data_IF_256287891174
#
_entry.id   IF_256287891174
#
_cell.length_a   1.000
_cell.length_b   1.000
_cell.length_c   1.000
_cell.angle_alpha   90.00
_cell.angle_beta   90.00
_cell.angle_gamma   90.00
#
_symmetry.space_group_name_H-M   'P 1'
#
loop_
_entity.id
_entity.type
_entity.pdbx_description
1 polymer ?
#
# COMPACT_ATOMS: atom_id res chain seq x y z
N UNK A 1 20.90 6.51 -0.84
CA UNK A 1 20.17 5.38 -1.03
C UNK A 1 19.63 4.36 0.04
N UNK A 2 18.61 3.87 0.03
CA UNK A 2 18.28 2.45 0.42
C UNK A 2 18.89 1.58 -0.03
N UNK A 3 19.80 0.79 0.83
CA UNK A 3 21.06 0.05 0.64
C UNK A 3 21.41 -0.69 1.23
N UNK A 4 21.19 -1.72 1.72
CA UNK A 4 21.44 -2.38 2.91
C UNK A 4 22.39 -4.00 2.85
N UNK A 5 23.77 -4.29 3.25
CA UNK A 5 24.51 -4.97 2.87
C UNK A 5 23.73 -6.32 3.56
N UNK A 6 24.95 -7.58 3.48
CA UNK A 6 24.72 -8.72 4.24
C UNK A 6 24.76 -8.08 5.69
N UNK A 7 25.76 -7.77 6.12
CA UNK A 7 25.86 -7.46 7.52
C UNK A 7 24.45 -7.51 8.46
N UNK A 8 24.01 -6.52 7.64
CA UNK A 8 22.27 -6.03 8.34
C UNK A 8 21.39 -6.99 8.08
N UNK A 9 21.24 -7.80 6.38
CA UNK A 9 20.41 -8.26 5.45
C UNK A 9 20.25 -10.19 6.66
N UNK A 10 21.61 -10.63 7.04
CA UNK A 10 21.38 -11.86 7.55
C UNK A 10 21.10 -11.62 8.87
N UNK A 11 21.19 -10.72 9.62
CA UNK A 11 20.92 -10.77 11.61
C UNK A 11 19.19 -10.35 11.27
N UNK A 12 18.82 -11.72 11.91
CA UNK A 12 17.35 -11.77 11.63
C UNK A 12 16.13 -10.89 12.35
N UNK A 13 16.99 -10.30 13.64
CA UNK A 13 16.31 -8.94 14.74
C UNK A 13 16.17 -8.08 13.54
N UNK A 14 17.36 -6.97 13.07
CA UNK A 14 17.25 -6.06 12.38
C UNK A 14 16.68 -6.14 10.82
N UNK A 15 16.63 -7.64 10.40
CA UNK A 15 15.76 -7.62 8.87
C UNK A 15 14.17 -7.40 9.22
N UNK A 16 14.32 -8.15 10.44
CA UNK A 16 12.75 -8.64 10.84
C UNK A 16 11.98 -7.27 11.19
N UNK A 17 12.52 -6.08 11.70
CA UNK A 17 12.66 -4.99 12.32
C UNK A 17 12.30 -3.76 10.81
N UNK A 18 12.93 -4.09 9.60
CA UNK A 18 12.66 -3.11 8.50
C UNK A 18 11.89 -3.30 7.70
N UNK A 19 10.86 -2.43 7.38
CA UNK A 19 9.40 -3.36 6.46
C UNK A 19 9.93 -2.36 5.13
N UNK A 20 8.83 -2.84 4.26
CA UNK A 20 9.28 -2.06 2.65
C UNK A 20 7.09 -2.29 2.42
N UNK A 21 7.42 -1.03 1.39
CA UNK A 21 6.11 -0.62 0.80
C UNK A 21 6.05 -0.50 -0.44
N UNK A 22 4.82 -1.43 -1.22
CA UNK A 22 4.65 -0.58 -2.42
C UNK A 22 3.15 -0.79 -2.70
N UNK A 23 3.21 0.68 -3.36
CA UNK A 23 1.17 1.00 -3.26
C UNK A 23 0.93 0.76 -5.24
N UNK A 24 -0.11 0.78 -5.45
CA UNK A 24 -0.66 0.85 -6.87
C UNK A 24 -1.60 2.67 -7.13
N UNK A 25 -1.38 3.19 -6.09
CA UNK A 25 -1.96 4.56 -6.19
C UNK A 25 -3.75 4.28 -6.27
N UNK A 26 -4.10 3.60 -6.15
CA UNK A 26 -5.73 2.91 -5.75
C UNK A 26 -6.48 2.39 -3.96
N UNK A 27 -5.25 2.75 -3.37
CA UNK A 27 -5.26 2.36 -2.31
C UNK A 27 -4.94 0.74 -1.68
N UNK A 28 -4.53 -0.07 -2.38
CA UNK A 28 -3.86 -1.05 -2.72
C UNK A 28 -2.53 -1.34 -2.10
N UNK A 29 -1.97 -2.36 -1.59
CA UNK A 29 -0.62 -2.14 -1.04
C UNK A 29 -0.20 -3.59 -1.55
N UNK A 30 1.40 -3.80 -1.08
CA UNK A 30 1.92 -4.76 -0.56
C UNK A 30 3.38 -3.97 0.50
N UNK A 31 3.51 -5.22 1.26
CA UNK A 31 4.13 -4.69 2.23
C UNK A 31 4.47 -5.90 3.13
N UNK A 32 5.92 -5.88 3.69
CA UNK A 32 6.52 -6.99 4.60
C UNK A 32 7.81 -7.13 5.18
N UNK A 33 8.60 -7.36 5.75
CA UNK A 33 9.73 -7.53 6.39
C UNK A 33 11.11 -7.74 5.36
N UNK A 34 12.20 -7.33 5.42
CA UNK A 34 13.33 -7.71 4.53
C UNK A 34 13.63 -9.43 4.93
N UNK A 35 13.46 -9.72 6.45
CA UNK A 35 13.32 -11.07 6.24
C UNK A 35 12.42 -12.25 5.40
N UNK A 36 11.56 -11.38 5.29
CA UNK A 36 9.89 -11.90 4.66
C UNK A 36 9.04 -12.61 5.45
N UNK A 37 9.13 -12.65 6.76
CA UNK A 37 8.81 -13.10 8.48
C UNK A 37 7.73 -12.12 8.27
N UNK A 38 6.57 -12.62 8.11
CA UNK A 38 5.25 -12.08 8.56
C UNK A 38 5.36 -11.63 10.56
N UNK A 39 4.87 -10.38 10.72
CA UNK A 39 4.97 -9.34 12.25
C UNK A 39 3.91 -9.38 12.32
N UNK A 40 3.10 -8.87 11.32
CA UNK A 40 1.78 -8.11 11.50
C UNK A 40 0.67 -8.16 10.63
N UNK A 41 -0.66 -8.38 10.55
CA UNK A 41 -1.99 -9.21 10.00
C UNK A 41 -2.00 -7.97 8.63
N UNK A 42 -1.24 -6.95 8.60
CA UNK A 42 -1.17 -5.87 7.57
C UNK A 42 -0.11 -6.94 6.14
N UNK A 43 0.80 -7.45 6.82
CA UNK A 43 1.88 -7.66 6.09
C UNK A 43 1.41 -8.57 4.68
N UNK A 44 1.37 -8.75 3.40
CA UNK A 44 0.80 -9.17 2.39
C UNK A 44 1.88 -8.65 1.25
N UNK A 45 1.66 -9.74 -0.11
CA UNK A 45 2.15 -9.33 -1.16
C UNK A 45 1.23 -9.12 -2.04
N UNK A 46 -0.60 -9.09 -1.84
CA UNK A 46 -1.71 -8.10 -2.13
C UNK A 46 -2.10 -7.89 -1.01
N UNK A 47 -2.47 -6.72 -0.85
CA UNK A 47 -3.99 -6.13 -0.17
C UNK A 47 -4.29 -5.61 -0.81
N UNK A 48 -5.31 -6.02 -1.91
CA UNK A 48 -6.04 -5.40 -2.67
C UNK A 48 -7.61 -4.49 -2.32
N UNK A 49 -7.36 -2.79 -2.54
CA UNK A 49 -8.71 -1.92 -2.66
C UNK A 49 -9.72 -2.89 -3.88
N UNK A 50 -10.62 -3.92 -2.97
CA UNK A 50 -12.15 -3.89 -3.70
C UNK A 50 -13.21 -3.05 -3.69
N UNK A 51 -12.98 -2.05 -3.02
CA UNK A 51 -13.60 -0.78 -3.01
C UNK A 51 -12.67 0.83 -3.27
N UNK A 52 -12.08 0.94 -4.24
CA UNK A 52 -10.75 1.88 -3.65
C UNK A 52 -11.37 3.20 -3.58
N UNK A 53 -10.81 4.01 -2.36
CA UNK A 53 -9.25 3.33 -1.66
C UNK A 53 -9.14 2.37 -1.21
N UNK A 54 -10.89 1.88 -0.34
CA UNK A 54 -11.05 1.36 0.61
C UNK A 54 -11.15 0.17 0.58
N UNK A 55 -12.13 -0.74 1.16
CA UNK A 55 -12.04 -1.90 1.14
C UNK A 55 -10.86 -3.17 1.06
N UNK A 56 -9.90 -2.84 1.34
CA UNK A 56 -8.49 -3.61 1.89
C UNK A 56 -8.87 -4.95 2.09
N UNK A 57 -8.46 -5.85 1.34
CA UNK A 57 -8.42 -7.48 1.56
C UNK A 57 -7.25 -8.43 1.78
N UNK A 58 -6.78 -9.16 2.30
CA UNK A 58 -5.44 -9.47 2.12
C UNK A 58 -5.63 -11.00 1.18
N UNK A 59 -5.49 -11.00 -0.28
CA UNK A 59 -5.51 -12.16 -1.19
C UNK A 59 -4.51 -13.13 -1.39
N UNK A 60 -2.85 -12.08 -1.58
CA UNK A 60 -1.74 -13.32 -1.10
C UNK A 60 -0.79 -12.24 0.18
N UNK A 61 -1.00 -13.40 0.97
CA UNK A 61 -0.03 -13.13 2.26
C UNK A 61 1.28 -13.59 1.41
N UNK A 62 2.20 -14.33 0.91
CA UNK A 62 3.42 -14.56 1.06
C UNK A 62 3.68 -15.48 0.12
N UNK A 63 4.91 -15.31 -1.14
CA UNK A 63 5.37 -16.63 -1.74
C UNK A 63 6.31 -17.18 -0.60
N UNK A 64 6.63 -18.41 -0.60
CA UNK A 64 7.36 -19.27 0.30
C UNK A 64 8.46 -19.65 -0.99
N UNK A 65 9.38 -18.98 -1.27
CA UNK A 65 10.04 -19.54 -2.10
C UNK A 65 11.50 -20.04 -2.00
N UNK A 66 11.67 -21.35 -2.39
CA UNK A 66 12.58 -22.22 -2.38
C UNK A 66 13.02 -22.50 -4.10
N UNK A 67 14.49 -22.55 -3.71
CA UNK A 67 15.26 -22.89 -4.99
C UNK A 67 16.16 -24.30 -4.77
N UNK A 68 16.48 -25.42 -6.07
CA UNK A 68 17.44 -26.14 -5.90
C UNK A 68 18.37 -26.10 -6.99
N UNK A 69 19.97 -25.93 -6.61
CA UNK A 69 20.37 -25.82 -7.77
C UNK A 69 21.80 -26.52 -7.01
N UNK A 70 22.63 -27.41 -7.62
CA UNK A 70 23.26 -28.26 -7.40
C UNK A 70 23.55 -29.39 -5.83
N UNK A 71 22.58 -29.84 -6.10
CA UNK A 71 21.85 -30.84 -5.12
C UNK A 71 21.75 -30.08 -4.16
N UNK A 72 21.79 -28.37 -3.50
CA UNK A 72 21.39 -27.83 -2.61
C UNK A 72 20.06 -27.11 -2.60
N UNK A 73 19.31 -27.37 -1.52
CA UNK A 73 18.04 -26.33 -1.60
C UNK A 73 18.55 -25.48 -0.49
N UNK A 74 17.93 -24.33 -1.21
CA UNK A 74 17.72 -22.91 -0.26
C UNK A 74 16.66 -22.32 -0.46
N UNK A 75 16.07 -22.00 0.87
CA UNK A 75 15.05 -21.71 1.11
C UNK A 75 15.12 -20.03 1.26
N UNK A 76 14.10 -19.06 0.96
CA UNK A 76 14.99 -17.83 0.89
C UNK A 76 14.07 -16.94 1.57
N UNK A 77 13.18 -17.78 2.68
CA UNK A 77 12.04 -17.23 3.41
C UNK A 77 12.31 -17.25 4.62
N UNK A 78 11.61 -16.51 5.39
CA UNK A 78 11.49 -17.01 7.20
C UNK A 78 9.95 -17.11 7.20
N UNK A 79 9.77 -17.62 8.39
CA UNK A 79 8.43 -17.79 8.87
C UNK A 79 8.83 -18.28 10.51
N UNK A 80 7.71 -17.45 11.06
CA UNK A 80 7.66 -17.29 12.81
C UNK A 80 6.36 -18.46 13.17
N UNK A 81 6.18 -18.86 13.83
CA UNK A 81 5.46 -20.22 14.43
C UNK A 81 4.86 -19.53 15.82
N UNK A 82 3.79 -19.77 16.07
CA UNK A 82 3.08 -19.45 17.07
C UNK A 82 3.83 -20.54 18.92
N UNK A 83 4.48 -21.67 17.83
CA UNK A 83 5.23 -22.01 19.04
C UNK A 83 6.75 -21.36 19.01
N UNK A 84 6.93 -20.02 19.10
CA UNK A 84 8.10 -20.18 18.76
C UNK A 84 9.62 -20.05 17.86
N UNK A 85 9.33 -21.31 17.26
CA UNK A 85 10.24 -21.53 16.09
C UNK A 85 10.07 -20.82 15.13
N UNK A 86 11.38 -20.83 14.35
CA UNK A 86 11.42 -19.55 13.25
C UNK A 86 12.31 -20.18 12.56
N UNK A 87 11.67 -20.85 11.18
CA UNK A 87 11.84 -22.12 10.29
C UNK A 87 11.09 -21.57 9.05
N UNK A 88 11.87 -22.00 7.64
CA UNK A 88 13.62 -22.03 7.27
C UNK A 88 13.96 -20.63 7.75
N UNK A 89 15.71 -20.38 7.69
CA UNK A 89 16.15 -19.36 8.06
C UNK A 89 16.80 -18.14 6.42
N UNK A 90 16.04 -17.83 5.93
CA UNK A 90 16.08 -17.50 5.03
C UNK A 90 17.47 -16.43 4.65
N UNK A 91 16.83 -16.13 5.74
CA UNK A 91 17.89 -14.78 6.13
C UNK A 91 19.55 -14.94 6.04
N UNK A 92 19.48 -16.37 5.65
CA UNK A 92 21.08 -17.18 5.92
C UNK A 92 21.60 -17.01 4.54
N UNK A 93 20.38 -16.89 3.53
CA UNK A 93 20.76 -16.42 2.23
C UNK A 93 20.72 -15.29 1.59
N UNK A 94 20.46 -14.33 2.00
CA UNK A 94 20.10 -12.80 1.64
C UNK A 94 21.00 -12.02 1.90
N UNK A 95 21.63 -11.88 0.60
CA UNK A 95 22.89 -11.01 0.77
C UNK A 95 23.00 -9.25 0.75
N UNK A 96 21.87 -9.08 0.16
CA UNK A 96 21.52 -7.88 -0.16
C UNK A 96 20.06 -7.43 -0.04
N UNK A 97 19.22 -6.29 0.42
CA UNK A 97 18.31 -5.83 0.43
C UNK A 97 18.49 -4.09 -0.42
N UNK A 98 17.65 -3.46 -1.42
CA UNK A 98 17.82 -2.06 -1.84
C UNK A 98 16.28 -1.52 -1.94
N UNK A 99 16.39 -0.70 -2.66
CA UNK A 99 15.25 0.07 -3.41
C UNK A 99 15.58 0.26 -4.53
N UNK A 100 14.95 0.34 -5.81
CA UNK A 100 15.09 0.80 -7.57
C UNK A 100 14.33 1.33 -7.62
N UNK A 101 14.26 2.76 -6.62
CA UNK A 101 13.18 3.78 -6.95
C UNK A 101 12.21 3.68 -5.89
N UNK A 102 11.31 3.01 -5.96
CA UNK A 102 10.35 2.33 -4.85
C UNK A 102 10.16 1.15 -4.88
N UNK A 103 11.05 0.17 -5.79
CA UNK A 103 10.39 -1.04 -5.89
C UNK A 103 11.97 -2.14 -5.09
N UNK A 104 11.28 -2.58 -3.93
CA UNK A 104 12.33 -3.33 -2.98
C UNK A 104 13.05 -4.41 -4.38
N UNK A 105 14.22 -4.57 -3.83
CA UNK A 105 14.91 -5.83 -4.73
C UNK A 105 15.86 -6.89 -3.38
N UNK A 106 15.58 -7.83 -3.64
CA UNK A 106 16.30 -8.80 -2.81
C UNK A 106 17.92 -9.48 -3.43
N UNK A 107 18.95 -9.87 -3.18
CA UNK A 107 19.63 -10.58 -3.70
C UNK A 107 19.84 -11.59 -2.80
N UNK A 108 19.89 -12.82 -3.44
CA UNK A 108 19.92 -14.16 -2.65
C UNK A 108 21.22 -15.21 -3.43
N UNK A 109 22.35 -15.42 -2.38
CA UNK A 109 23.30 -16.05 -2.47
C UNK A 109 22.57 -17.75 -2.02
N UNK A 110 23.17 -18.74 -2.90
CA UNK A 110 23.25 -20.03 -2.50
C UNK A 110 24.42 -20.78 -3.34
N UNK A 111 25.55 -21.32 -2.86
CA UNK A 111 26.94 -21.61 -3.80
C UNK A 111 27.31 -20.86 -4.68
N UNK A 112 26.95 -20.49 -5.78
CA UNK A 112 27.38 -20.14 -6.84
C UNK A 112 26.40 -18.95 -7.39
N UNK A 113 25.23 -19.35 -7.35
CA UNK A 113 24.24 -18.63 -8.06
C UNK A 113 23.78 -17.25 -7.14
N UNK A 114 23.68 -16.32 -8.13
CA UNK A 114 22.77 -15.24 -7.20
C UNK A 114 21.41 -15.16 -7.50
N UNK A 115 20.85 -14.76 -7.58
CA UNK A 115 19.12 -14.82 -7.78
C UNK A 115 18.69 -13.59 -6.74
N UNK A 116 18.17 -12.75 -8.30
CA UNK A 116 17.49 -11.52 -7.47
C UNK A 116 15.67 -11.25 -7.42
N UNK A 117 15.20 -11.32 -6.40
CA UNK A 117 13.88 -11.28 -6.45
C UNK A 117 13.20 -9.75 -6.59
N UNK A 118 12.35 -9.19 -7.16
CA UNK A 118 11.95 -7.55 -7.56
C UNK A 118 10.63 -8.39 -7.10
N UNK A 119 9.43 -7.25 -6.58
CA UNK A 119 8.31 -6.95 -6.00
C UNK A 119 8.19 -5.32 -6.16
N UNK A 120 6.81 -5.10 -6.98
CA UNK A 120 6.23 -4.56 -7.50
C UNK A 120 4.49 -4.48 -7.68
N UNK A 121 4.13 -3.20 -7.73
CA UNK A 121 2.64 -3.13 -8.14
C UNK A 121 2.39 -2.65 -9.52
N UNK A 122 1.13 -2.83 -10.02
CA UNK A 122 0.88 -2.11 -11.23
C UNK A 122 0.05 -1.11 -10.73
N UNK A 123 -0.02 0.20 -11.11
CA UNK A 123 -0.05 1.78 -11.11
C UNK A 123 -2.01 1.37 -11.63
N UNK A 124 -2.36 1.53 -10.44
CA UNK A 124 -3.68 1.56 -10.78
C UNK A 124 -4.66 0.28 -10.62
N UNK A 125 -3.65 -1.17 -10.92
CA UNK A 125 -4.80 -1.85 -10.56
C UNK A 125 -4.04 -2.45 -9.16
N UNK A 126 -5.71 -3.59 -8.87
CA UNK A 126 -4.91 -4.59 -7.66
C UNK A 126 -3.98 -6.01 -8.63
N UNK A 127 -2.50 -5.60 -8.92
CA UNK A 127 -1.79 -6.66 -9.16
C UNK A 127 -0.31 -6.48 -8.60
N UNK A 128 0.17 -7.54 -7.89
CA UNK A 128 1.45 -7.52 -7.63
C UNK A 128 2.54 -8.23 -8.40
N UNK A 129 3.56 -7.73 -9.09
CA UNK A 129 4.49 -8.74 -9.78
C UNK A 129 5.33 -9.44 -9.10
N UNK A 130 5.97 -10.44 -8.67
CA UNK A 130 7.20 -11.02 -8.12
C UNK A 130 7.86 -11.71 -9.44
N UNK A 131 9.51 -10.94 -9.70
CA UNK A 131 10.30 -11.33 -10.96
C UNK A 131 11.32 -11.86 -9.94
N UNK A 132 11.78 -12.98 -10.94
CA UNK A 132 12.86 -13.88 -10.36
C UNK A 132 13.97 -13.67 -11.48
N UNK A 133 14.68 -12.78 -11.14
CA UNK A 133 16.17 -13.02 -12.34
C UNK A 133 17.52 -14.07 -11.59
N UNK A 134 17.98 -14.96 -12.76
CA UNK A 134 19.51 -15.62 -12.20
C UNK A 134 20.62 -14.55 -12.81
N UNK A 135 20.84 -13.71 -12.10
CA UNK A 135 21.68 -12.79 -12.11
C UNK A 135 23.22 -13.40 -12.36
N UNK A 136 23.37 -14.60 -11.63
CA UNK A 136 24.91 -15.26 -11.58
C UNK A 136 24.35 -16.31 -11.86
N UNK A 137 25.57 -17.09 -12.43
CA UNK A 137 25.51 -18.67 -11.77
C UNK A 137 25.80 -19.53 -13.71
N UNK A 138 26.30 -20.50 -13.41
CA UNK A 138 26.38 -21.20 -14.89
C UNK A 138 25.77 -22.31 -15.17
N UNK A 139 24.21 -22.85 -13.94
CA UNK A 139 23.94 -23.81 -14.48
C UNK A 139 22.57 -23.74 -13.86
N UNK A 140 21.42 -24.11 -15.05
CA UNK A 140 20.25 -24.20 -14.74
C UNK A 140 19.39 -24.73 -12.81
N UNK A 141 18.82 -23.61 -12.31
CA UNK A 141 18.27 -23.88 -10.88
C UNK A 141 16.68 -24.27 -11.14
N UNK A 142 16.08 -24.90 -9.89
CA UNK A 142 14.35 -24.94 -9.87
C UNK A 142 14.32 -24.15 -9.17
N UNK A 143 12.79 -23.50 -9.46
CA UNK A 143 12.21 -22.61 -8.25
C UNK A 143 11.20 -23.15 -8.11
N UNK A 144 10.57 -22.90 -6.99
CA UNK A 144 9.48 -23.59 -6.42
C UNK A 144 9.08 -22.34 -5.93
N UNK A 145 7.63 -21.77 -6.05
CA UNK A 145 7.05 -20.51 -5.69
C UNK A 145 5.64 -20.90 -4.84
N UNK A 146 5.70 -21.07 -3.81
CA UNK A 146 4.91 -22.16 -2.91
C UNK A 146 3.73 -20.46 -2.49
N UNK A 147 2.61 -20.48 -3.13
CA UNK A 147 1.88 -19.53 -2.55
C UNK A 147 0.81 -19.40 -1.76
N UNK A 148 1.10 -18.26 -0.66
CA UNK A 148 0.29 -18.59 0.70
C UNK A 148 -0.82 -17.46 0.16
N UNK A 149 -1.98 -17.82 0.21
CA UNK A 149 -3.27 -16.89 -0.31
C UNK A 149 -4.28 -17.01 0.78
N UNK A 150 -5.01 -15.68 0.97
CA UNK A 150 -6.27 -15.28 1.64
C UNK A 150 -7.27 -14.90 1.51
N UNK A 151 -8.15 -14.42 2.46
CA UNK A 151 -9.49 -13.62 2.22
C UNK A 151 -10.02 -12.91 3.14
N UNK A 152 -9.14 -12.11 3.91
CA UNK A 152 -9.84 -11.02 4.62
C UNK A 152 -9.44 -9.98 4.51
N UNK A 153 -10.56 -9.30 5.30
CA UNK A 153 -10.13 -7.84 6.23
C UNK A 153 -8.47 -7.26 6.37
N UNK A 154 -8.16 -6.43 5.80
CA UNK A 154 -6.44 -6.17 6.48
C UNK A 154 -6.17 -5.91 7.89
N UNK A 155 -7.25 -5.75 8.99
CA UNK A 155 -7.68 -5.31 9.78
C UNK A 155 -7.74 -6.75 10.77
N UNK A 156 -8.39 -7.80 9.81
CA UNK A 156 -8.45 -9.05 10.63
C UNK A 156 -7.18 -10.12 10.88
N UNK A 157 -7.57 -11.50 11.17
CA UNK A 157 -7.07 -12.32 11.12
C UNK A 157 -7.67 -13.63 10.63
N UNK A 158 -7.15 -14.33 10.17
CA UNK A 158 -7.40 -15.95 9.51
C UNK A 158 -7.21 -17.05 10.58
N UNK A 159 -8.38 -17.73 10.89
CA UNK A 159 -8.32 -19.06 11.50
C UNK A 159 -8.98 -19.74 10.38
N UNK A 160 -8.16 -20.69 9.76
CA UNK A 160 -8.52 -21.76 8.70
C UNK A 160 -10.03 -22.76 8.67
N UNK A 161 -10.16 -23.02 9.55
CA UNK A 161 -10.95 -24.02 10.54
C UNK A 161 -11.14 -25.19 9.56
N UNK A 162 -12.17 -25.56 8.59
CA UNK A 162 -12.56 -25.97 7.66
C UNK A 162 -12.64 -25.38 6.12
N UNK A 163 -12.45 -24.41 6.06
CA UNK A 163 -13.05 -23.50 5.21
C UNK A 163 -12.01 -23.87 3.88
N UNK A 164 -12.92 -23.99 2.60
CA UNK A 164 -12.80 -24.40 1.48
C UNK A 164 -12.81 -23.51 0.22
N UNK A 165 -11.93 -23.01 -0.51
CA UNK A 165 -11.53 -21.62 -1.20
C UNK A 165 -11.71 -22.76 -2.66
N UNK A 166 -12.35 -22.41 -3.40
CA UNK A 166 -12.21 -22.82 -4.83
C UNK A 166 -11.13 -22.43 -5.40
N UNK A 167 -10.36 -23.29 -6.10
CA UNK A 167 -9.11 -23.43 -6.68
C UNK A 167 -8.85 -23.53 -8.00
N UNK A 168 -9.59 -23.05 -9.39
CA UNK A 168 -9.40 -23.23 -10.68
C UNK A 168 -8.44 -23.39 -11.53
N UNK A 169 -8.25 -24.11 -12.19
CA UNK A 169 -6.84 -23.58 -13.42
C UNK A 169 -7.39 -23.07 -14.32
N UNK A 170 -6.75 -21.69 -14.70
CA UNK A 170 -7.09 -21.29 -15.86
C UNK A 170 -5.46 -21.17 -16.97
N UNK A 171 -5.98 -20.60 -18.10
CA UNK A 171 -4.65 -20.04 -18.80
C UNK A 171 -3.37 -19.42 -18.54
N UNK A 172 -2.64 -20.09 -18.14
CA UNK A 172 -1.21 -19.41 -17.53
C UNK A 172 -1.35 -19.73 -15.80
N UNK A 173 -2.15 -19.90 -15.40
CA UNK A 173 -2.65 -20.12 -13.87
C UNK A 173 -3.69 -20.44 -13.29
N UNK A 174 -4.04 -19.88 -12.13
CA UNK A 174 -5.01 -20.59 -11.43
C UNK A 174 -5.95 -19.08 -11.08
N UNK A 175 -7.11 -19.16 -10.96
CA UNK A 175 -8.45 -18.48 -10.52
C UNK A 175 -8.88 -19.02 -9.22
N UNK A 176 -8.61 -18.52 -8.37
CA UNK A 176 -9.10 -18.51 -6.48
C UNK A 176 -10.03 -17.92 -5.83
N UNK A 177 -11.06 -18.43 -5.37
CA UNK A 177 -12.82 -17.97 -5.07
C UNK A 177 -12.66 -18.39 -3.86
N UNK A 178 -12.86 -17.33 -3.06
CA UNK A 178 -12.55 -17.68 -1.34
C UNK A 178 -14.37 -17.76 -1.42
N UNK A 179 -15.31 -17.94 -1.41
CA UNK A 179 -16.52 -18.23 -1.60
C UNK A 179 -17.52 -17.67 -2.28
N UNK A 180 -18.90 -18.30 -1.93
CA UNK A 180 -19.46 -17.09 -3.01
C UNK A 180 -19.92 -16.18 -2.96
N UNK A 181 -19.22 -15.32 -4.64
CA UNK A 181 -19.87 -13.66 -4.23
C UNK A 181 -18.50 -13.14 -3.78
N UNK A 182 -17.76 -13.59 -3.63
CA UNK A 182 -16.11 -13.14 -3.72
C UNK A 182 -15.52 -12.61 -5.11
N UNK A 183 -14.71 -11.47 -4.37
CA UNK A 183 -14.32 -10.94 -5.53
C UNK A 183 -12.92 -12.25 -6.28
N UNK A 184 -12.96 -13.08 -7.35
CA UNK A 184 -12.15 -13.91 -7.34
C UNK A 184 -10.96 -13.13 -7.82
N UNK A 185 -9.75 -14.07 -7.25
CA UNK A 185 -8.34 -13.17 -7.83
C UNK A 185 -7.44 -14.65 -8.28
N UNK A 186 -6.18 -13.78 -9.12
CA UNK A 186 -5.49 -14.99 -9.93
C UNK A 186 -4.26 -14.87 -9.57
N UNK A 187 -3.34 -15.79 -9.79
CA UNK A 187 -1.90 -16.35 -9.99
C UNK A 187 -1.23 -16.57 -10.91
N UNK A 188 -0.71 -15.97 -11.71
CA UNK A 188 -0.82 -16.44 -13.25
C UNK A 188 1.15 -15.83 -13.43
N UNK A 189 1.64 -17.19 -13.91
CA UNK A 189 2.80 -16.96 -14.57
C UNK A 189 2.71 -17.69 -16.45
N UNK A 190 3.62 -16.90 -17.35
CA UNK A 190 3.89 -17.17 -18.36
C UNK A 190 5.14 -18.24 -18.43
N UNK A 191 5.51 -18.76 -17.63
CA UNK A 191 7.20 -19.80 -17.81
C UNK A 191 7.10 -20.61 -16.47
N UNK A 192 5.86 -20.18 -15.70
CA UNK A 192 6.06 -21.08 -14.47
C UNK A 192 4.89 -22.27 -14.28
N UNK A 193 4.73 -23.38 -14.30
CA UNK A 193 3.53 -24.04 -14.20
C UNK A 193 2.59 -24.18 -13.03
N UNK A 194 1.55 -23.74 -12.92
CA UNK A 194 0.91 -24.40 -11.48
C UNK A 194 0.54 -25.86 -10.88
N UNK A 195 0.97 -26.00 -9.67
CA UNK A 195 0.30 -27.11 -9.52
C UNK A 195 -0.15 -27.15 -8.02
N UNK A 196 -1.81 -26.91 -8.20
CA UNK A 196 -2.72 -26.69 -7.08
C UNK A 196 -2.42 -27.40 -5.98
N UNK A 197 -2.65 -26.85 -4.75
CA UNK A 197 -2.68 -27.40 -3.59
C UNK A 197 -4.11 -26.91 -3.02
N UNK A 198 -4.20 -27.34 -1.60
CA UNK A 198 -5.18 -27.54 -1.09
C UNK A 198 -5.46 -27.36 0.97
N UNK A 199 -3.64 -26.85 1.17
CA UNK A 199 -3.41 -27.26 2.99
C UNK A 199 -3.32 -25.89 3.74
N UNK A 200 -4.08 -25.77 4.27
CA UNK A 200 -3.89 -24.47 5.32
C UNK A 200 -2.47 -24.48 6.06
N UNK A 201 -1.39 -23.79 6.06
CA UNK A 201 -0.11 -23.61 7.08
C UNK A 201 -0.94 -22.57 7.84
N UNK A 202 -0.91 -23.50 9.47
CA UNK A 202 -1.46 -22.58 10.45
C UNK A 202 -0.43 -22.09 11.64
N UNK A 203 -1.45 -21.14 12.28
CA UNK A 203 0.31 -20.91 12.98
C UNK A 203 1.00 -19.99 13.10
N UNK A 204 0.81 -19.06 11.86
CA UNK A 204 1.62 -17.82 11.92
C UNK A 204 1.86 -16.95 12.84
N UNK A 205 3.44 -16.26 13.88
CA UNK A 205 3.21 -15.53 14.45
C UNK A 205 3.33 -14.29 14.42
N UNK A 206 2.66 -13.42 14.46
CA UNK A 206 2.23 -11.97 14.35
C UNK A 206 2.88 -10.97 15.42
N UNK A 207 4.21 -11.18 15.81
CA UNK A 207 4.94 -10.80 17.16
C UNK A 207 5.05 -8.86 17.01
N UNK A 208 4.34 -8.22 16.19
CA UNK A 208 3.97 -6.97 16.51
C UNK A 208 1.77 -6.88 16.96
N UNK A 209 1.83 -7.72 16.57
CA UNK A 209 -0.23 -7.80 16.76
C UNK A 209 0.56 -8.46 18.47
N UNK A 210 1.28 -9.14 18.66
CA UNK A 210 1.54 -9.84 19.95
C UNK A 210 1.65 -8.36 21.21
N UNK A 211 2.77 -7.62 20.31
CA UNK A 211 3.41 -6.36 21.61
C UNK A 211 2.38 -5.62 21.50
N UNK A 212 1.36 -5.55 20.73
CA UNK A 212 0.02 -4.48 21.09
C UNK A 212 -1.03 -4.94 21.45
N UNK A 213 -1.18 -6.32 22.28
CA UNK A 213 -2.22 -7.07 22.85
C UNK A 213 -3.34 -7.29 21.96
N UNK A 214 -3.00 -7.44 20.45
CA UNK A 214 -3.85 -7.80 19.63
C UNK A 214 -3.90 -9.83 19.47
N UNK A 215 -4.45 -9.89 18.58
CA UNK A 215 -4.79 -11.19 17.84
C UNK A 215 -3.43 -11.40 17.14
N UNK A 216 -2.52 -12.10 17.20
CA UNK A 216 -1.36 -12.72 16.84
C UNK A 216 -0.81 -13.61 15.81
N UNK A 217 -1.91 -14.37 16.00
CA UNK A 217 -1.82 -15.56 15.05
C UNK A 217 -2.69 -15.50 14.11
N UNK A 218 -2.57 -15.87 12.97
CA UNK A 218 -2.94 -15.94 11.47
C UNK A 218 -2.62 -17.62 10.81
N UNK A 219 -3.65 -17.73 9.84
CA UNK A 219 -3.86 -19.23 9.32
C UNK A 219 -3.49 -18.51 7.50
N UNK A 220 -2.70 -19.33 6.58
CA UNK A 220 -2.76 -19.28 5.25
C UNK A 220 -3.16 -20.10 4.29
N UNK A 221 -3.62 -20.12 3.08
CA UNK A 221 -4.15 -21.34 2.34
C UNK A 221 -2.82 -21.89 1.44
N UNK A 222 -2.47 -22.85 1.43
CA UNK A 222 -1.14 -22.90 0.24
C UNK A 222 -2.22 -23.28 -1.22
N UNK A 223 -2.24 -22.56 -2.37
CA UNK A 223 -2.88 -22.64 -3.33
C UNK A 223 -2.40 -23.04 -4.22
N UNK A 224 -1.30 -22.90 -4.72
CA UNK A 224 -0.17 -23.71 -5.15
C UNK A 224 1.21 -23.67 -4.97
N UNK A 225 1.99 -24.56 -5.48
CA UNK A 225 3.52 -23.94 -6.22
C UNK A 225 3.75 -23.85 -7.63
N UNK A 226 3.84 -23.17 -7.80
CA UNK A 226 4.53 -22.46 -9.33
C UNK A 226 6.12 -23.09 -9.21
N UNK A 227 6.19 -23.90 -10.70
CA UNK A 227 7.21 -24.24 -10.83
C UNK A 227 7.78 -24.16 -11.88
N UNK A 228 9.43 -23.79 -11.91
CA UNK A 228 10.02 -23.23 -13.13
C UNK A 228 11.94 -23.78 -13.12
N UNK A 229 11.96 -24.28 -14.12
CA UNK A 229 13.13 -24.36 -14.61
C UNK A 229 14.56 -22.94 -15.27
N UNK A 230 14.53 -22.39 -14.35
CA UNK A 230 15.62 -20.95 -15.11
C UNK A 230 17.09 -21.13 -15.35
N UNK A 231 17.46 -21.00 -16.77
CA UNK A 231 18.76 -21.26 -17.17
C UNK A 231 19.44 -19.36 -17.09
N UNK A 232 20.66 -19.82 -16.30
CA UNK A 232 21.41 -18.61 -16.36
C UNK A 232 21.08 -17.57 -17.42
N UNK A 233 21.35 -16.08 -16.63
CA UNK A 233 20.41 -15.30 -17.87
C UNK A 233 18.98 -14.85 -17.53
N UNK A 234 18.08 -16.49 -17.16
CA UNK A 234 16.98 -16.16 -17.80
C UNK A 234 15.95 -15.69 -16.16
N UNK A 235 14.67 -15.40 -16.72
CA UNK A 235 13.39 -14.80 -15.60
C UNK A 235 12.61 -14.74 -15.43
N UNK A 236 11.96 -15.48 -14.30
CA UNK A 236 9.80 -15.93 -14.21
C UNK A 236 9.86 -14.65 -13.39
N UNK A 237 8.46 -14.92 -13.56
CA UNK A 237 7.06 -13.75 -13.29
C UNK A 237 5.91 -14.23 -12.78
N UNK A 238 5.84 -13.80 -11.83
CA UNK A 238 4.46 -14.39 -11.01
C UNK A 238 3.66 -13.06 -11.04
N UNK A 239 2.40 -12.85 -11.75
CA UNK A 239 1.54 -12.01 -11.19
C UNK A 239 0.42 -12.31 -10.53
N UNK A 240 -0.04 -11.49 -9.36
CA UNK A 240 -0.81 -12.07 -8.21
C UNK A 240 -1.75 -10.73 -8.46
N UNK A 241 -3.33 -11.01 -9.00
CA UNK A 241 -4.15 -10.09 -8.84
C UNK A 241 -5.90 -10.28 -9.22
N UNK A 242 -6.29 -9.00 -8.95
CA UNK A 242 -7.47 -9.63 -9.49
C UNK A 242 -8.28 -9.43 -11.04
N UNK A 243 -7.27 -9.37 -11.90
CA UNK A 243 -7.43 -9.17 -13.06
C UNK A 243 -6.97 -10.62 -13.91
N UNK A 244 -7.84 -10.91 -14.64
CA UNK A 244 -8.23 -12.25 -15.08
C UNK A 244 -7.27 -12.36 -16.62
N UNK A 245 -6.22 -11.11 -17.24
CA UNK A 245 -5.47 -11.17 -17.92
C UNK A 245 -4.63 -10.21 -18.09
N UNK A 246 -3.41 -9.83 -16.81
CA UNK A 246 -2.83 -8.62 -16.34
C UNK A 246 -1.95 -9.17 -17.74
N UNK A 247 -0.81 -7.69 -17.94
CA UNK A 247 0.69 -8.31 -18.56
C UNK A 247 1.64 -9.21 -17.88
N UNK A 248 1.57 -10.43 -18.90
CA UNK A 248 2.24 -11.43 -18.38
C UNK A 248 4.16 -10.88 -18.36
N UNK A 249 4.02 -9.78 -19.50
CA UNK A 249 5.50 -9.72 -19.68
C UNK A 249 6.03 -8.62 -18.59
N UNK A 250 7.00 -9.57 -17.57
CA UNK A 250 7.72 -9.04 -16.46
C UNK A 250 8.31 -8.20 -17.30
N UNK A 251 9.18 -7.77 -18.20
CA UNK A 251 10.10 -6.76 -18.57
C UNK A 251 9.44 -5.39 -19.03
N UNK A 252 8.12 -5.60 -19.70
CA UNK A 252 7.10 -4.84 -19.72
C UNK A 252 6.58 -4.15 -18.78
N UNK A 253 6.05 -5.24 -18.07
CA UNK A 253 5.33 -4.44 -16.76
C UNK A 253 6.20 -3.76 -15.65
N UNK A 254 7.38 -4.29 -15.72
CA UNK A 254 8.54 -3.67 -14.42
C UNK A 254 8.85 -2.26 -15.37
N UNK A 255 9.03 -2.08 -16.97
CA UNK A 255 9.10 -0.82 -17.31
C UNK A 255 8.21 0.16 -17.42
N UNK A 256 6.98 -0.37 -17.06
CA UNK A 256 5.47 0.46 -16.87
C UNK A 256 5.56 1.08 -15.85
N UNK A 257 5.85 0.53 -14.89
CA UNK A 257 6.12 1.02 -13.46
C UNK A 257 7.42 2.38 -13.31
N UNK A 258 8.24 1.69 -13.80
CA UNK A 258 9.35 2.91 -13.81
C UNK A 258 9.42 3.71 -14.66
N UNK A 259 8.26 3.72 -15.45
CA UNK A 259 7.99 5.33 -16.68
C UNK A 259 7.34 5.71 -15.59
N UNK A 260 6.56 5.14 -14.73
CA UNK A 260 5.60 6.12 -13.62
C UNK A 260 6.27 6.59 -12.90
N UNK A 261 7.23 6.03 -12.32
CA UNK A 261 8.43 6.81 -10.98
C UNK A 261 9.04 7.84 -12.01
N UNK A 262 9.16 7.34 -12.96
CA UNK A 262 10.37 8.34 -13.87
C UNK A 262 9.19 10.05 -14.19
N UNK A 263 7.94 9.39 -14.53
CA UNK A 263 6.97 10.81 -14.65
C UNK A 263 6.99 11.43 -13.25
N UNK A 264 6.71 10.61 -12.23
CA UNK A 264 6.26 12.03 -11.18
C UNK A 264 7.77 12.05 -10.30
N UNK A 265 9.25 11.91 -10.95
CA UNK A 265 10.49 12.23 -10.55
C UNK A 265 10.33 13.86 -11.64
N UNK A 266 10.12 13.78 -12.72
CA UNK A 266 9.99 14.57 -13.68
C UNK A 266 10.28 15.97 -13.09
N UNK A 267 8.90 16.85 -12.85
CA UNK A 267 9.22 17.91 -11.97
C UNK A 267 10.31 18.36 -11.14
N UNK A 268 10.49 17.47 -10.31
CA UNK A 268 11.67 17.86 -9.32
C UNK A 268 13.05 17.64 -9.67
N UNK A 269 13.41 16.59 -11.30
CA UNK A 269 14.41 16.87 -11.50
C UNK A 269 14.99 17.58 -12.86
N UNK A 270 14.39 18.72 -12.89
CA UNK A 270 14.30 19.72 -13.77
C UNK A 270 15.70 20.19 -14.58
N UNK A 271 15.92 20.21 -15.54
CA UNK A 271 17.50 20.50 -16.32
C UNK A 271 17.42 21.84 -16.14
N UNK A 272 18.74 21.97 -15.04
CA UNK A 272 18.81 23.58 -14.63
C UNK A 272 19.12 23.90 -12.80
N UNK A 273 18.31 23.07 -12.73
CA UNK A 273 18.11 22.73 -11.08
C UNK A 273 19.06 22.41 -10.76
N UNK A 274 19.61 22.37 -9.31
CA UNK A 274 20.61 21.79 -8.51
C UNK A 274 20.48 20.69 -8.32
N UNK A 275 20.80 19.18 -8.54
CA UNK A 275 20.47 18.09 -8.47
C UNK A 275 20.32 17.29 -7.21
N UNK A 276 18.59 16.98 -6.75
CA UNK A 276 18.27 16.40 -5.46
C UNK A 276 19.05 15.35 -4.66
N UNK A 277 19.52 15.40 -3.41
CA UNK A 277 20.00 14.54 -3.31
C UNK A 277 19.54 13.38 -3.33
N UNK A 278 19.96 12.04 -3.18
CA UNK A 278 19.24 10.50 -2.93
C UNK A 278 18.19 10.55 -2.34
N UNK A 279 18.64 11.23 -0.51
CA UNK A 279 16.97 11.40 0.09
C UNK A 279 16.35 12.12 -0.52
N UNK A 280 16.12 13.31 -0.74
CA UNK A 280 15.18 14.09 -1.35
C UNK A 280 14.66 12.96 -2.30
N UNK A 281 15.17 12.61 -3.73
CA UNK A 281 14.69 11.51 -4.27
C UNK A 281 13.67 10.70 -4.03
N UNK A 282 14.31 10.07 -2.93
CA UNK A 282 13.61 9.16 -2.38
C UNK A 282 12.37 9.62 -1.29
N UNK A 283 12.76 11.00 -0.92
CA UNK A 283 11.35 10.98 -0.33
C UNK A 283 10.25 11.50 -1.22
N UNK A 284 10.56 12.49 -2.47
CA UNK A 284 9.41 12.62 -3.63
C UNK A 284 8.90 11.56 -4.16
N UNK A 285 9.56 10.31 -4.43
CA UNK A 285 9.21 9.06 -4.29
C UNK A 285 8.35 8.68 -3.82
N UNK A 286 8.46 8.63 -2.18
CA UNK A 286 7.44 7.94 -1.20
C UNK A 286 6.62 9.18 -1.28
N UNK A 287 6.51 10.45 -1.55
CA UNK A 287 4.95 10.78 -1.42
C UNK A 287 4.12 10.63 -2.67
N UNK A 288 4.60 9.99 -3.51
CA UNK A 288 3.37 9.56 -4.90
C UNK A 288 3.08 8.16 -4.33
N UNK A 289 3.70 7.30 -3.32
CA UNK A 289 2.80 5.69 -2.66
C UNK A 289 1.40 6.61 -1.86
N UNK A 290 1.54 7.52 -1.26
CA UNK A 290 0.49 7.89 -0.75
C UNK A 290 -0.84 8.61 -1.30
N UNK A 291 -0.87 9.09 -2.45
CA UNK A 291 -1.79 9.91 -3.63
C UNK A 291 -2.56 8.57 -3.64
N UNK A 292 -3.84 8.29 -4.14
CA UNK A 292 -4.73 7.46 -4.77
C UNK A 292 -5.60 7.98 -5.36
N UNK A 293 -6.24 7.30 -6.14
CA UNK A 293 -7.56 7.58 -6.86
C UNK A 293 -8.54 7.37 -6.64
N UNK A 294 -9.51 8.03 -6.56
CA UNK A 294 -11.06 7.89 -5.50
C UNK A 294 -12.06 7.93 -6.39
N UNK A 295 -12.67 7.14 -6.89
CA UNK A 295 -14.07 7.48 -7.80
C UNK A 295 -14.81 7.95 -6.60
N UNK A 296 -15.91 8.49 -7.66
CA UNK A 296 -16.44 9.95 -7.41
C UNK A 296 -18.21 9.38 -7.36
N UNK A 297 -19.09 9.24 -6.62
CA UNK A 297 -20.56 9.10 -7.17
C UNK A 297 -21.44 9.99 -8.15
N UNK A 298 -21.22 10.82 -8.77
CA UNK A 298 -21.99 11.98 -9.27
C UNK A 298 -21.49 12.79 -9.58
N UNK A 299 -20.39 13.24 -10.37
CA UNK A 299 -19.89 14.29 -11.41
C UNK A 299 -20.71 13.83 -13.06
N UNK A 300 -20.81 15.19 -13.72
CA UNK A 300 -21.62 15.25 -14.50
C UNK A 300 -20.72 14.57 -15.77
N UNK A 301 -19.34 14.37 -15.29
CA UNK A 301 -18.42 13.56 -17.02
C UNK A 301 -18.63 12.12 -15.82
N UNK A 302 -19.64 11.36 -15.84
CA UNK A 302 -19.33 9.69 -15.56
C UNK A 302 -19.07 9.00 -16.70
N UNK A 303 -18.10 9.39 -17.32
CA UNK A 303 -16.99 9.03 -18.52
C UNK A 303 -15.43 9.14 -17.43
N UNK A 304 -15.54 8.53 -16.50
CA UNK A 304 -14.26 8.16 -15.78
C UNK A 304 -13.55 9.49 -15.23
N UNK A 305 -13.86 10.86 -14.60
CA UNK A 305 -12.78 11.61 -14.07
C UNK A 305 -12.84 11.25 -12.82
N UNK A 306 -12.22 10.21 -12.73
CA UNK A 306 -11.80 9.84 -10.74
C UNK A 306 -10.94 11.18 -10.18
N UNK A 307 -11.73 11.13 -8.97
CA UNK A 307 -10.82 12.27 -8.30
C UNK A 307 -9.62 11.41 -7.42
N UNK A 308 -8.90 12.80 -7.14
CA UNK A 308 -7.73 12.39 -6.40
C UNK A 308 -8.20 12.24 -4.57
N UNK A 309 -7.09 11.61 -3.48
CA UNK A 309 -7.06 11.72 -2.75
C UNK A 309 -5.90 11.00 -1.69
N UNK A 310 -5.99 11.23 -0.42
CA UNK A 310 -4.37 10.77 0.00
C UNK A 310 -4.74 9.85 1.23
N UNK A 311 -3.97 8.56 1.30
CA UNK A 311 -4.11 7.57 1.90
C UNK A 311 -3.24 8.33 3.43
N UNK A 312 -3.82 8.37 4.85
CA UNK A 312 -3.02 9.02 5.69
C UNK A 312 -1.72 8.53 6.13
N UNK A 313 -1.84 7.25 6.27
CA UNK A 313 -0.85 5.95 6.85
C UNK A 313 -1.15 4.99 6.14
N UNK A 314 -0.40 4.10 5.44
CA UNK A 314 0.21 2.85 5.16
C UNK A 314 0.54 1.97 6.66
N UNK A 315 0.19 0.70 6.86
CA UNK A 315 -1.19 0.09 6.13
C UNK A 315 -2.38 0.37 6.98
N UNK A 316 -2.91 0.96 8.22
CA UNK A 316 -3.52 1.46 8.77
C UNK A 316 -4.40 2.19 8.24
N UNK A 317 -4.79 3.33 8.03
CA UNK A 317 -4.98 4.45 7.83
C UNK A 317 -5.95 4.56 6.38
N UNK A 318 -7.17 4.76 6.41
CA UNK A 318 -7.75 5.34 5.32
C UNK A 318 -7.38 6.68 4.59
N UNK A 319 -8.09 7.31 3.72
CA UNK A 319 -8.15 8.91 3.28
C UNK A 319 -8.71 9.69 4.78
N UNK A 320 -8.24 10.89 5.52
CA UNK A 320 -8.71 11.76 6.51
C UNK A 320 -8.12 12.71 5.91
N UNK A 321 -9.58 14.31 6.52
CA UNK A 321 -9.58 15.24 6.15
C UNK A 321 -7.98 15.88 6.54
N UNK A 322 -7.91 16.46 8.03
CA UNK A 322 -6.82 16.70 8.27
C UNK A 322 -5.83 16.57 8.03
N UNK A 323 -5.00 15.08 7.86
CA UNK A 323 -3.89 14.32 7.43
C UNK A 323 -3.60 14.74 5.88
N UNK A 324 -4.41 14.64 4.91
CA UNK A 324 -4.73 15.60 3.97
C UNK A 324 -4.61 16.77 3.47
N UNK A 325 -4.73 17.35 4.51
CA UNK A 325 -4.93 18.82 4.40
C UNK A 325 -3.71 19.61 4.63
N UNK A 326 -3.14 19.10 6.12
CA UNK A 326 -1.62 19.64 6.42
C UNK A 326 -0.83 18.35 5.46
N UNK A 327 -0.28 17.42 5.07
CA UNK A 327 0.30 16.71 4.10
C UNK A 327 0.56 17.60 2.25
N UNK A 328 -1.08 17.88 1.57
CA UNK A 328 -1.12 17.91 0.33
C UNK A 328 0.07 19.23 0.19
N UNK A 329 0.56 20.10 0.71
CA UNK A 329 1.77 21.02 -0.22
C UNK A 329 2.67 20.19 -0.21
N UNK A 330 3.39 19.22 0.70
CA UNK A 330 4.37 18.84 0.44
C UNK A 330 4.63 17.84 -0.54
N UNK A 331 3.34 16.88 -0.39
CA UNK A 331 3.07 15.44 -1.22
C UNK A 331 3.10 15.79 -2.53
N UNK A 332 2.11 17.30 -3.19
CA UNK A 332 1.53 17.86 -4.43
C UNK A 332 2.40 18.65 -5.20
N UNK A 333 2.91 19.91 -4.22
CA UNK A 333 3.40 21.35 -4.58
C UNK A 333 5.03 21.20 -4.66
N UNK A 334 5.19 20.93 -3.60
CA UNK A 334 6.86 20.37 -3.69
C UNK A 334 7.36 19.49 -4.04
N UNK A 335 6.36 18.83 -4.67
CA UNK A 335 6.97 17.27 -6.00
C UNK A 335 6.56 18.22 -6.96
N UNK A 336 5.84 19.05 -7.69
CA UNK A 336 5.68 19.42 -8.83
C UNK A 336 4.28 19.06 -9.41
N UNK A 337 3.37 18.60 -8.47
CA UNK A 337 2.11 17.83 -8.82
C UNK A 337 0.62 18.62 -8.80
N UNK A 338 0.59 20.57 -9.06
CA UNK A 338 -0.36 21.23 -9.07
C UNK A 338 -1.89 20.81 -8.94
N UNK A 339 -1.68 20.50 -10.42
CA UNK A 339 -2.75 19.10 -10.30
C UNK A 339 -3.29 18.63 -10.27
N UNK A 340 -2.91 17.72 -9.59
CA UNK A 340 -3.17 16.64 -8.62
C UNK A 340 -3.73 17.42 -7.12
N UNK A 341 -2.78 17.95 -6.45
CA UNK A 341 -3.50 19.05 -5.61
C UNK A 341 -4.51 20.23 -5.59
N UNK A 342 -4.97 20.49 -7.55
CA UNK A 342 -6.29 20.76 -7.82
C UNK A 342 -7.73 19.84 -7.60
N UNK A 343 -7.33 18.72 -7.84
CA UNK A 343 -8.12 17.61 -7.89
C UNK A 343 -8.54 16.99 -6.40
N UNK A 344 -7.51 16.61 -5.37
CA UNK A 344 -8.06 16.49 -4.29
C UNK A 344 -8.63 17.92 -3.20
N UNK A 345 -8.34 18.99 -3.66
CA UNK A 345 -9.42 20.06 -3.31
C UNK A 345 -10.56 20.09 -3.88
N UNK A 346 -10.82 20.03 -4.55
CA UNK A 346 -12.34 19.44 -5.40
C UNK A 346 -13.02 18.48 -4.70
N UNK A 347 -11.98 17.40 -4.52
CA UNK A 347 -12.64 16.25 -4.01
C UNK A 347 -13.14 16.28 -2.67
N UNK A 348 -12.62 16.69 -1.84
CA UNK A 348 -13.02 17.23 -0.53
C UNK A 348 -13.62 18.59 -0.63
N UNK A 349 -14.03 19.24 -1.30
CA UNK A 349 -14.82 20.63 -0.85
C UNK A 349 -16.33 19.52 -0.98
N UNK A 350 -16.70 18.19 -2.12
CA UNK A 350 -18.05 17.66 -2.11
C UNK A 350 -18.34 16.94 -0.80
N UNK A 351 -17.34 16.56 0.47
CA UNK A 351 -17.96 16.13 1.38
C UNK A 351 -18.08 17.39 2.82
N UNK A 352 -17.79 18.81 2.67
CA UNK A 352 -18.22 19.36 3.43
C UNK A 352 -19.58 19.84 3.83
N UNK A 353 -19.95 19.25 4.90
CA UNK A 353 -21.41 19.37 5.76
C UNK A 353 -21.14 20.15 6.52
N UNK A 354 -22.59 21.31 7.05
CA UNK A 354 -22.10 22.44 8.45
C UNK A 354 -21.03 22.81 8.61
N UNK A 355 -20.22 23.19 7.18
CA UNK A 355 -18.95 24.02 7.53
C UNK A 355 -18.01 22.69 7.86
N UNK A 356 -18.09 21.93 8.03
CA UNK A 356 -16.77 21.39 8.45
C UNK A 356 -16.24 20.10 7.45
N UNK A 357 -15.25 19.78 7.39
CA UNK A 357 -14.67 18.10 6.49
C UNK A 357 -14.85 16.77 7.59
N UNK A 358 -14.68 16.05 7.20
CA UNK A 358 -15.06 15.01 7.84
C UNK A 358 -13.51 14.89 8.15
N UNK A 359 -13.45 13.99 9.23
CA UNK A 359 -12.02 13.57 9.99
C UNK A 359 -11.84 12.54 8.87
N UNK A 360 -12.88 11.41 9.44
CA UNK A 360 -12.83 10.18 8.39
C UNK A 360 -12.91 9.72 6.89
N UNK A 361 -12.70 9.49 5.56
CA UNK A 361 -13.83 9.57 5.16
C UNK A 361 -14.58 8.34 4.59
N UNK A 362 -15.76 7.85 4.15
CA UNK A 362 -16.52 6.92 4.32
C UNK A 362 -15.90 5.84 3.31
N UNK A 363 -15.95 4.88 3.01
CA UNK A 363 -16.68 4.01 2.04
C UNK A 363 -17.55 3.87 2.22
N UNK A 364 -18.03 3.03 0.60
CA UNK A 364 -19.53 3.28 -0.36
C UNK A 364 -20.34 2.61 0.82
N UNK A 365 -21.44 3.49 1.02
CA UNK A 365 -22.46 3.73 2.05
C UNK A 365 -22.08 3.75 3.35
N UNK A 366 -20.91 3.99 4.21
CA UNK A 366 -20.81 4.77 5.29
C UNK A 366 -20.62 5.88 5.42
N UNK A 367 -20.74 6.38 6.62
CA UNK A 367 -21.51 7.70 7.06
C UNK A 367 -19.99 8.59 7.66
N UNK A 368 -19.65 9.80 6.78
CA UNK A 368 -18.46 10.17 6.61
C UNK A 368 -18.47 10.77 8.72
N UNK A 369 -17.64 10.86 9.43
CA UNK A 369 -17.06 11.51 10.60
C UNK A 369 -17.03 12.73 10.88
N UNK A 370 -17.18 13.69 11.41
CA UNK A 370 -17.11 15.21 11.49
C UNK A 370 -16.80 15.60 12.83
N UNK A 371 -15.71 14.68 13.26
CA UNK A 371 -14.97 14.84 14.76
C UNK A 371 -13.68 15.80 14.69
N UNK A 372 -14.08 17.03 13.88
CA UNK A 372 -13.09 17.89 13.72
C UNK A 372 -12.84 19.33 13.82
N UNK A 373 -12.44 19.86 14.60
CA UNK A 373 -12.41 21.60 14.37
C UNK A 373 -11.17 22.41 13.37
N UNK A 374 -10.59 21.37 13.12
CA UNK A 374 -8.99 21.69 12.83
C UNK A 374 -8.99 21.64 11.38
N UNK A 375 -9.97 20.15 10.64
CA UNK A 375 -9.60 20.12 9.24
C UNK A 375 -10.33 21.07 8.31
N UNK A 376 -11.00 21.96 8.61
CA UNK A 376 -11.74 22.64 8.23
C UNK A 376 -10.29 24.12 7.66
N UNK A 377 -9.86 24.26 9.17
CA UNK A 377 -9.06 25.28 8.88
C UNK A 377 -7.92 24.81 8.32
N UNK A 378 -7.71 23.90 8.20
CA UNK A 378 -6.13 23.11 7.09
C UNK A 378 -6.87 23.50 5.64
N UNK A 379 -8.14 23.33 5.79
CA UNK A 379 -8.56 23.23 4.16
C UNK A 379 -8.25 24.78 3.36
N UNK A 380 -8.63 25.58 4.47
CA UNK A 380 -8.53 26.99 3.79
C UNK A 380 -6.70 27.21 3.70
N UNK A 381 -6.25 26.75 4.28
CA UNK A 381 -4.42 26.71 4.55
C UNK A 381 -3.53 26.20 3.13
N UNK A 382 -4.39 25.05 3.03
CA UNK A 382 -4.03 24.03 2.10
C UNK A 382 -4.94 24.98 0.58
N UNK A 383 -5.79 26.01 0.43
CA UNK A 383 -6.03 26.30 -0.60
C UNK A 383 -5.39 27.30 -1.00
N UNK A 384 -4.90 28.21 0.23
CA UNK A 384 -3.89 29.64 0.52
C UNK A 384 -2.66 29.09 -0.20
N UNK A 385 -2.34 27.96 0.23
CA UNK A 385 -0.83 27.30 -0.20
C UNK A 385 -0.69 27.21 -1.73
N UNK A 386 -1.89 26.15 -2.18
CA UNK A 386 -2.20 26.35 -3.82
C UNK A 386 -2.65 27.16 -4.16
N UNK A 387 -2.91 28.14 -3.83
CA UNK A 387 -3.28 29.41 -5.05
C UNK A 387 -1.95 30.49 -4.79
N UNK A 388 -1.02 30.62 -3.26
CA UNK A 388 0.27 31.01 -4.04
C UNK A 388 1.20 30.18 -4.33
N UNK A 389 1.09 29.20 -4.57
CA UNK A 389 2.20 28.33 -5.65
C UNK A 389 1.88 28.44 -7.17
N UNK A 390 0.36 28.44 -7.30
CA UNK A 390 -0.19 28.13 -9.03
C UNK A 390 -0.62 29.39 -9.65
N UNK A 391 -1.18 30.45 -8.73
CA UNK A 391 -2.41 31.49 -9.09
C UNK A 391 -3.63 31.29 -10.26
N UNK A 392 -3.76 30.03 -9.81
CA UNK A 392 -5.14 29.32 -10.23
C UNK A 392 -6.51 30.20 -9.61
N UNK A 393 -6.60 31.64 -10.14
CA UNK A 393 -7.68 32.63 -9.27
C UNK A 393 -9.05 31.33 -9.93
N UNK A 394 -9.16 30.51 -11.25
CA UNK A 394 -9.91 29.76 -11.46
C UNK A 394 -10.56 28.84 -10.42
N UNK A 395 -9.41 28.12 -9.88
CA UNK A 395 -10.00 27.06 -8.87
C UNK A 395 -10.26 27.87 -7.37
N UNK A 396 -10.07 29.08 -7.26
CA UNK A 396 -10.27 30.03 -6.22
C UNK A 396 -11.90 30.55 -6.04
N UNK A 397 -12.19 30.80 -7.46
CA UNK A 397 -13.39 31.50 -7.39
C UNK A 397 -14.47 30.47 -7.46
N UNK A 398 -14.03 28.73 -7.99
CA UNK A 398 -14.99 27.29 -8.13
C UNK A 398 -14.80 27.40 -6.22
N UNK A 399 -14.18 27.25 -5.29
CA UNK A 399 -14.27 26.64 -4.03
C UNK A 399 -14.41 28.08 -3.08
N UNK A 400 -14.48 29.15 -3.74
CA UNK A 400 -15.05 30.24 -2.68
C UNK A 400 -16.23 30.15 -1.97
N UNK A 401 -17.29 30.00 -2.82
CA UNK A 401 -18.75 29.75 -1.82
C UNK A 401 -18.92 28.55 -0.93
N UNK A 402 -18.28 27.63 -0.77
CA UNK A 402 -17.54 26.87 0.47
C UNK A 402 -17.03 27.51 1.23
N UNK A 403 -16.42 27.83 0.87
CA UNK A 403 -15.55 28.42 2.05
C UNK A 403 -16.43 29.44 2.90
N UNK A 404 -16.88 30.77 2.40
CA UNK A 404 -17.84 31.47 2.93
C UNK A 404 -18.81 30.69 3.49
N UNK A 405 -19.51 29.80 3.02
CA UNK A 405 -20.67 28.53 3.82
C UNK A 405 -19.83 28.27 5.12
N UNK A 406 -18.35 27.71 4.98
CA UNK A 406 -17.91 27.47 6.00
C UNK A 406 -17.71 28.05 7.58
N UNK A 407 -17.44 29.46 6.82
CA UNK A 407 -17.21 30.70 8.02
C UNK A 407 -18.61 30.36 8.34
N UNK A 408 -19.28 31.40 8.18
CA UNK A 408 -20.79 31.40 8.42
C UNK A 408 -21.29 30.01 9.18
N UNK A 409 -20.90 28.51 8.83
CA UNK A 409 -21.47 27.92 9.87
C UNK A 409 -20.76 27.87 11.62
N UNK A 410 -19.16 28.22 10.81
CA UNK A 410 -18.52 28.72 12.22
C UNK A 410 -19.13 29.65 13.14
N UNK A 411 -19.76 30.89 12.11
CA UNK A 411 -20.39 31.84 13.00
C UNK A 411 -21.77 31.27 14.04
N UNK A 412 -22.37 30.75 13.04
CA UNK A 412 -23.92 30.03 13.81
C UNK A 412 -23.50 28.84 14.58
N UNK A 413 -22.50 28.65 14.83
CA UNK A 413 -21.84 27.08 15.18
C UNK A 413 -22.22 25.84 14.74
N UNK A 414 -21.64 24.77 14.59
CA UNK A 414 -21.51 23.79 14.03
C UNK A 414 -21.58 22.35 14.62
N UNK A 415 -21.27 21.16 14.55
CA UNK A 415 -21.05 20.30 15.17
C UNK A 415 -20.45 20.44 16.69
N UNK A 416 -20.49 19.60 17.67
CA UNK A 416 -19.20 19.74 18.85
C UNK A 416 -19.30 21.19 19.26
N UNK A 417 -20.11 22.01 19.28
CA UNK A 417 -20.59 23.35 20.02
C UNK A 417 -18.89 24.10 19.38
N UNK A 418 -18.57 23.74 18.23
CA UNK A 418 -17.71 24.45 17.91
C UNK A 418 -18.11 25.73 16.77
N UNK A 419 -17.68 27.27 17.33
CA UNK A 419 -17.98 28.50 17.13
C UNK A 419 -17.55 29.36 17.31
N UNK A 420 -17.83 30.76 16.99
CA UNK A 420 -17.57 32.00 17.26
C UNK A 420 -17.80 32.31 18.48
N UNK A 421 -16.52 32.41 19.33
CA UNK A 421 -17.44 33.24 20.68
C UNK A 421 -17.77 34.95 20.35
N UNK A 422 -19.28 35.20 20.27
CA UNK A 422 -19.38 36.75 20.04
C UNK A 422 -18.41 37.97 21.06
N UNK A 423 -18.11 37.61 22.01
CA UNK A 423 -17.53 38.10 22.87
C UNK A 423 -15.90 39.03 22.68
N UNK A 424 -15.34 37.51 22.19
CA UNK A 424 -13.50 37.83 21.68
C UNK A 424 -13.53 38.00 19.92
N UNK A 425 -14.37 36.78 19.48
CA UNK A 425 -13.96 36.20 17.91
C UNK A 425 -13.85 35.33 17.62
N UNK A 426 -12.65 34.93 18.71
CA UNK A 426 -12.48 33.39 18.76
C UNK A 426 -13.44 32.10 18.50
N UNK A 427 -12.32 31.24 17.64
CA UNK A 427 -13.25 29.78 17.72
C UNK A 427 -13.20 28.82 18.70
N UNK A 428 -14.40 28.85 19.21
CA UNK A 428 -14.27 27.92 20.55
C UNK A 428 -14.85 26.50 19.91
N UNK A 429 -13.78 25.51 20.58
CA UNK A 429 -14.69 23.66 19.99
C UNK A 429 -13.95 23.27 21.12
N UNK A 430 -15.56 22.41 21.46
CA UNK A 430 -15.39 21.46 22.56
C UNK A 430 -16.78 20.89 23.15
N UNK A 431 -16.60 19.71 23.16
CA UNK A 431 -17.98 18.43 23.98
C UNK A 431 -17.41 17.89 24.56
N UNK A 432 -17.87 17.88 25.63
CA UNK A 432 -17.51 16.41 26.89
C UNK A 432 -17.08 15.78 26.23
N UNK A 433 -16.10 14.69 26.29
CA UNK A 433 -15.44 13.67 25.92
C UNK A 433 -15.87 13.42 24.69
N UNK A 434 -15.59 14.19 23.99
CA UNK A 434 -15.15 14.47 22.27
C UNK A 434 -13.84 14.97 22.09
N UNK A 435 -12.74 13.83 21.24
CA UNK A 435 -11.60 14.93 20.85
C UNK A 435 -11.64 15.46 19.78
N UNK A 436 -11.34 16.64 19.38
CA UNK A 436 -12.01 17.40 18.08
C UNK A 436 -10.42 18.05 17.14
N UNK A 437 -9.38 17.84 18.08
CA UNK A 437 -8.19 18.48 17.82
C UNK A 437 -7.29 17.10 17.17
N UNK A 438 -6.49 17.62 16.18
CA UNK A 438 -5.10 16.40 15.92
C UNK A 438 -4.48 15.80 17.23
N UNK A 439 -4.72 16.14 18.57
CA UNK A 439 -4.30 15.45 20.12
C UNK A 439 -5.06 14.25 20.30
N UNK A 440 -5.89 13.49 19.22
CA UNK A 440 -7.42 12.52 19.71
C UNK A 440 -7.38 11.58 20.10
N UNK A 441 -5.99 11.00 20.77
CA UNK A 441 -6.09 9.60 21.63
C UNK A 441 -6.66 9.98 23.00
N UNK A 442 -7.62 9.23 22.94
CA UNK A 442 -8.11 9.14 24.18
C UNK A 442 -8.10 7.30 24.81
N UNK A 443 -8.00 7.76 26.05
CA UNK A 443 -7.56 6.45 27.28
C UNK A 443 -8.55 6.51 28.46
N UNK A 444 -9.60 5.84 28.18
CA UNK A 444 -10.54 5.63 29.06
C UNK A 444 -11.79 7.01 29.04
N UNK A 445 -11.49 7.78 29.82
CA UNK A 445 -12.73 9.40 29.80
C UNK A 445 -12.11 10.42 29.48
N UNK A 446 -10.61 10.10 29.17
CA UNK A 446 -9.50 11.35 29.27
C UNK A 446 -8.76 11.56 27.60
#
# INVERSE_FOLDING_TARGET
MIDFGRDLCSDLPAATRREWLVTNGIGGFAMGTLAGTLTRRYHGLLVAALNPPLGRTLLLAKVDDTFLGDGQQCDMFTNHWAGGTVEPMGVNFLENFRLEGTTPVWTFACGDILLEKRIWMEPGANITYLRYDQVRGNRALVLNLKTLVNYRGFHSVTRAGDWQMNIEPVTHGLRVTAFEGAVPFYLLSRQADPVPRHTWYRNFHLSLEEYRGLEAVDDHLHAATFKVILQPGESVTLAAGTEESPNLDGHAAYAARRAEEERWLAPVLKPGSVEPSPELRQLALAAGQFVVRRPLPDGPDSNGSDGHSVIAGYPWFSDWGRDTMIALPGLTLATGHPDIARSILRTYARFVDRGMLPNRFPAAGETPEYNTADASLWYFEAIRAYHAATGDDDLLAELFPVLETMIDWHRRGTRYNIHVDPLDGLLYAGEEGVQLTWMDAKVGDW
#
